data_IF_369712846416
#
_entry.id   IF_369712846416
#
_cell.length_a   1.000
_cell.length_b   1.000
_cell.length_c   1.000
_cell.angle_alpha   90.00
_cell.angle_beta   90.00
_cell.angle_gamma   90.00
#
_symmetry.space_group_name_H-M   'P 1'
#
loop_
_entity.id
_entity.type
_entity.pdbx_description
1 polymer ?
#
# COMPACT_ATOMS: atom_id res chain seq x y z
N UNK A 1 16.44 5.93 -5.00
CA UNK A 1 17.05 6.33 -4.00
C UNK A 1 16.70 6.86 -2.58
N UNK A 2 16.97 6.74 -1.65
CA UNK A 2 16.36 7.63 -0.53
C UNK A 2 17.42 8.49 -0.58
N UNK A 3 17.44 9.84 0.13
CA UNK A 3 18.41 11.53 0.02
C UNK A 3 19.61 10.52 0.80
N UNK A 4 18.98 9.55 2.07
CA UNK A 4 20.14 9.48 2.72
C UNK A 4 21.37 8.62 2.11
N UNK A 5 20.59 7.67 1.37
CA UNK A 5 21.46 6.56 0.58
C UNK A 5 22.32 7.15 -0.05
N UNK A 6 21.45 8.33 -0.91
CA UNK A 6 22.61 9.10 -2.29
C UNK A 6 23.69 9.91 -1.80
N UNK A 7 23.49 10.50 -0.35
CA UNK A 7 24.17 11.47 0.01
C UNK A 7 25.42 10.15 0.50
N UNK A 8 25.23 8.87 1.39
CA UNK A 8 26.25 8.30 1.57
C UNK A 8 27.20 7.55 0.16
N UNK A 9 26.60 7.32 -1.05
CA UNK A 9 27.15 7.20 -2.21
C UNK A 9 27.98 8.06 -2.62
N UNK A 10 27.88 9.64 -2.62
CA UNK A 10 28.46 10.43 -2.81
C UNK A 10 29.30 10.52 -2.00
N UNK A 11 29.54 10.45 -0.78
CA UNK A 11 30.59 10.33 0.26
C UNK A 11 31.92 9.69 -0.09
N UNK A 12 31.01 8.35 -0.60
CA UNK A 12 32.08 7.04 -0.65
C UNK A 12 33.04 7.56 -2.32
N UNK A 13 31.77 7.85 -2.87
CA UNK A 13 32.41 8.16 -4.57
C UNK A 13 33.85 9.71 -4.57
N UNK A 14 33.44 10.70 -3.70
CA UNK A 14 34.63 11.57 -3.07
C UNK A 14 35.70 10.64 -2.94
N UNK A 15 35.52 9.84 -1.68
CA UNK A 15 36.89 9.83 -1.02
C UNK A 15 37.23 8.37 -1.62
N UNK A 16 37.08 7.56 -2.29
CA UNK A 16 37.45 6.24 -3.11
C UNK A 16 37.09 6.26 -4.28
N UNK A 17 36.67 7.04 -5.04
CA UNK A 17 36.14 7.37 -6.69
C UNK A 17 35.15 6.00 -6.79
N UNK A 18 34.79 5.44 -8.13
CA UNK A 18 34.12 4.80 -8.21
C UNK A 18 34.80 3.06 -7.99
N UNK A 19 33.88 2.14 -7.32
CA UNK A 19 34.10 1.29 -6.51
C UNK A 19 34.10 -0.09 -7.11
N UNK A 20 32.80 0.53 -8.29
CA UNK A 20 32.64 -0.75 -9.31
C UNK A 20 32.59 -0.13 -10.62
N UNK A 21 32.27 -1.08 -11.94
CA UNK A 21 32.17 -0.39 -13.44
C UNK A 21 30.57 -0.56 -13.61
N UNK A 22 30.20 0.65 -13.75
CA UNK A 22 28.44 0.73 -14.45
C UNK A 22 28.43 -0.33 -15.82
N UNK A 23 27.71 -1.18 -15.27
CA UNK A 23 27.69 -1.86 -16.85
C UNK A 23 26.35 -1.03 -17.35
N UNK A 24 26.91 -1.16 -18.91
CA UNK A 24 25.99 -0.80 -19.84
C UNK A 24 25.94 -1.06 -21.38
N UNK A 25 25.22 -0.65 -21.82
CA UNK A 25 25.01 -1.28 -23.63
C UNK A 25 25.09 -0.40 -24.29
N UNK A 26 25.41 -0.93 -25.51
CA UNK A 26 25.70 0.49 -26.58
C UNK A 26 23.82 0.03 -27.34
N UNK A 27 23.11 1.29 -27.77
CA UNK A 27 22.21 1.47 -28.32
C UNK A 27 22.40 1.51 -29.67
N UNK A 28 21.55 0.98 -30.68
CA UNK A 28 21.58 1.53 -32.05
C UNK A 28 21.98 2.87 -32.71
N UNK A 29 21.57 3.76 -32.17
CA UNK A 29 22.10 5.17 -32.26
C UNK A 29 23.44 5.43 -31.57
N UNK A 30 23.98 4.47 -30.95
CA UNK A 30 25.09 4.61 -30.52
C UNK A 30 25.30 5.28 -29.07
N UNK A 31 24.10 5.70 -28.24
CA UNK A 31 24.01 6.15 -27.29
C UNK A 31 24.53 4.82 -26.00
N UNK A 32 24.84 5.33 -25.08
CA UNK A 32 25.35 4.50 -23.93
C UNK A 32 24.30 4.16 -22.98
N UNK A 33 23.61 3.19 -23.02
CA UNK A 33 22.43 2.97 -21.33
C UNK A 33 23.13 2.43 -20.42
N UNK A 34 23.21 2.86 -19.33
CA UNK A 34 23.48 2.84 -17.87
C UNK A 34 22.23 1.34 -17.86
N UNK A 35 23.09 0.27 -17.55
CA UNK A 35 21.90 -1.38 -17.35
C UNK A 35 22.16 -1.11 -15.73
N UNK A 36 23.28 -1.23 -15.18
CA UNK A 36 23.75 -1.41 -13.88
C UNK A 36 24.52 -0.69 -12.99
N UNK A 37 24.41 -0.45 -11.85
CA UNK A 37 25.26 0.68 -11.31
C UNK A 37 24.89 2.34 -11.45
N UNK A 38 22.85 2.20 -11.54
CA UNK A 38 22.51 3.81 -11.50
C UNK A 38 23.12 4.56 -10.49
N UNK A 39 22.85 3.77 -9.18
CA UNK A 39 23.09 4.45 -7.99
C UNK A 39 25.00 5.14 -7.86
N UNK A 40 25.54 4.47 -8.89
CA UNK A 40 27.06 5.16 -8.78
C UNK A 40 26.96 6.08 -9.97
N UNK A 41 26.16 6.18 -10.90
CA UNK A 41 25.85 7.26 -11.62
C UNK A 41 25.41 8.56 -10.94
N UNK A 42 24.10 8.42 -10.28
CA UNK A 42 23.63 9.22 -9.45
C UNK A 42 24.34 10.16 -8.47
N UNK A 43 25.58 9.08 -8.06
CA UNK A 43 26.57 10.09 -7.48
C UNK A 43 27.38 10.45 -7.78
N UNK A 44 28.33 10.03 -9.05
CA UNK A 44 29.04 10.88 -9.87
C UNK A 44 28.35 11.97 -10.10
N UNK A 45 26.78 12.23 -10.72
CA UNK A 45 26.45 13.76 -11.20
C UNK A 45 26.37 14.56 -9.93
N UNK A 46 25.87 13.68 -8.85
CA UNK A 46 25.76 14.78 -8.01
C UNK A 46 27.25 15.94 -7.60
N UNK A 47 27.97 14.39 -7.19
CA UNK A 47 29.88 14.84 -6.97
C UNK A 47 30.17 15.86 -8.14
N UNK A 48 29.64 15.88 -9.53
CA UNK A 48 30.25 16.92 -10.23
C UNK A 48 29.61 18.07 -10.62
N UNK A 49 28.14 18.03 -9.89
CA UNK A 49 27.10 19.41 -9.49
C UNK A 49 27.79 19.92 -7.71
N UNK A 50 28.43 19.83 -7.51
CA UNK A 50 28.91 19.83 -6.43
C UNK A 50 30.58 20.53 -6.49
N UNK A 51 31.29 19.82 -7.26
CA UNK A 51 32.37 20.11 -7.59
C UNK A 51 32.78 20.89 -9.18
N UNK A 52 31.86 21.87 -9.57
CA UNK A 52 31.83 22.00 -11.12
C UNK A 52 33.30 22.05 -12.09
N UNK A 53 34.91 22.25 -11.03
CA UNK A 53 35.95 22.10 -11.96
C UNK A 53 36.46 21.39 -11.88
N UNK A 54 35.71 19.88 -11.11
CA UNK A 54 36.44 18.77 -11.25
C UNK A 54 36.06 18.16 -12.59
N UNK A 55 37.01 17.03 -13.16
CA UNK A 55 36.61 15.87 -14.40
C UNK A 55 36.08 14.90 -13.40
N UNK A 56 34.98 14.78 -13.32
CA UNK A 56 34.32 13.31 -13.36
C UNK A 56 34.32 12.68 -14.11
N UNK A 57 35.44 11.48 -13.82
CA UNK A 57 35.42 10.29 -15.14
C UNK A 57 34.59 8.96 -14.34
N UNK A 58 33.88 8.17 -15.24
CA UNK A 58 33.23 7.13 -15.15
C UNK A 58 33.62 6.20 -15.39
N UNK A 59 33.60 4.89 -15.42
CA UNK A 59 34.05 3.83 -15.70
C UNK A 59 33.07 2.73 -15.95
N UNK A 60 32.90 2.54 -17.45
CA UNK A 60 31.74 1.57 -17.43
C UNK A 60 32.18 0.55 -18.58
N UNK A 61 31.76 -0.64 -18.48
CA UNK A 61 31.77 -2.04 -19.13
C UNK A 61 30.89 -2.31 -19.87
N UNK A 62 31.07 -2.28 -21.18
CA UNK A 62 30.33 -2.20 -22.33
C UNK A 62 30.15 -3.35 -22.24
N UNK A 63 28.89 -4.18 -22.56
CA UNK A 63 28.64 -5.01 -22.69
C UNK A 63 27.61 -5.69 -24.02
N UNK A 64 27.24 -6.70 -25.39
CA UNK A 64 26.54 -6.78 -25.87
C UNK A 64 25.39 -7.24 -25.14
N UNK A 65 24.43 -6.88 -25.09
CA UNK A 65 23.08 -6.91 -24.68
C UNK A 65 22.15 -7.10 -25.38
N UNK A 66 20.94 -8.43 -25.10
CA UNK A 66 19.85 -8.48 -25.77
C UNK A 66 18.79 -6.89 -25.31
N UNK A 67 17.43 -6.74 -26.03
CA UNK A 67 16.34 -6.12 -25.45
C UNK A 67 15.93 -6.32 -23.70
N UNK A 68 16.05 -7.66 -23.39
CA UNK A 68 15.68 -7.90 -22.28
C UNK A 68 16.45 -8.06 -21.31
N UNK A 69 17.89 -8.08 -21.46
CA UNK A 69 18.64 -7.85 -20.35
C UNK A 69 18.93 -6.71 -19.34
N UNK A 70 18.45 -5.97 -19.65
CA UNK A 70 18.41 -4.80 -19.21
C UNK A 70 17.65 -5.01 -17.58
N UNK A 71 16.17 -5.74 -18.23
CA UNK A 71 14.87 -5.84 -17.18
C UNK A 71 15.77 -6.91 -15.71
N UNK A 72 16.36 -7.57 -16.33
CA UNK A 72 16.89 -8.91 -16.07
C UNK A 72 17.89 -8.28 -14.58
N UNK A 73 18.90 -7.05 -15.33
CA UNK A 73 19.91 -6.50 -14.53
C UNK A 73 19.06 -5.48 -13.60
N UNK A 74 18.24 -4.78 -13.73
CA UNK A 74 17.30 -3.67 -13.08
C UNK A 74 16.32 -4.99 -12.01
N UNK A 75 16.24 -5.74 -12.15
CA UNK A 75 15.34 -6.80 -11.40
C UNK A 75 16.33 -7.18 -10.01
N UNK A 76 17.58 -7.32 -10.62
CA UNK A 76 18.74 -7.99 -9.55
C UNK A 76 19.51 -6.73 -8.87
N UNK A 77 19.43 -5.54 -9.10
CA UNK A 77 19.93 -4.22 -8.46
C UNK A 77 18.63 -4.26 -7.06
N UNK A 78 17.59 -4.29 -7.65
CA UNK A 78 16.15 -3.73 -6.68
C UNK A 78 16.08 -4.52 -5.69
N UNK A 79 16.64 -6.47 -5.64
CA UNK A 79 16.68 -7.55 -5.34
C UNK A 79 17.49 -6.93 -3.74
N UNK A 80 18.74 -6.30 -4.35
CA UNK A 80 19.67 -6.75 -3.10
C UNK A 80 19.70 -5.82 -1.68
N UNK A 81 18.41 -5.03 -1.85
CA UNK A 81 18.59 -4.49 -0.31
C UNK A 81 17.09 -3.25 -0.01
N UNK A 82 16.94 -2.80 1.33
CA UNK A 82 15.99 -2.02 1.70
C UNK A 82 15.69 -0.72 0.54
N UNK A 83 16.58 -0.43 0.09
CA UNK A 83 16.41 1.02 -0.65
C UNK A 83 15.79 1.16 -2.01
N UNK A 84 14.84 0.15 -2.46
CA UNK A 84 14.33 0.40 -3.07
C UNK A 84 12.50 0.46 -2.40
N UNK A 85 11.65 1.48 -2.59
CA UNK A 85 10.37 1.57 -2.05
C UNK A 85 9.52 0.37 -3.06
N UNK A 86 8.34 -0.02 -2.21
CA UNK A 86 7.67 -0.97 -3.13
C UNK A 86 7.33 0.14 -4.53
N UNK A 87 6.32 0.92 -4.11
CA UNK A 87 6.28 1.70 -5.45
C UNK A 87 7.21 2.27 -6.41
N UNK A 88 8.28 2.29 -6.48
CA UNK A 88 9.38 2.00 -6.98
C UNK A 88 9.57 0.77 -8.03
N UNK A 89 9.48 0.02 -7.46
CA UNK A 89 9.23 -1.57 -8.05
C UNK A 89 7.85 -1.43 -8.80
N UNK A 90 6.91 -0.95 -8.75
CA UNK A 90 5.67 -1.30 -9.32
C UNK A 90 6.13 -0.30 -10.25
N UNK A 91 6.54 0.89 -10.16
CA UNK A 91 6.69 1.75 -11.34
C UNK A 91 8.05 1.52 -12.46
N UNK A 92 8.76 0.20 -12.13
CA UNK A 92 9.82 -0.23 -12.42
C UNK A 92 9.21 -0.93 -13.64
N UNK A 93 8.30 -2.05 -12.95
CA UNK A 93 7.38 -3.52 -13.53
C UNK A 93 6.22 -2.29 -14.49
N UNK A 94 5.68 -1.62 -14.29
CA UNK A 94 4.92 -0.81 -15.61
C UNK A 94 5.42 -0.50 -16.22
N UNK A 95 6.42 0.20 -16.77
CA UNK A 95 7.36 0.29 -17.52
C UNK A 95 8.11 -1.18 -18.18
N UNK A 96 8.11 -1.93 -17.14
CA UNK A 96 8.85 -3.01 -18.25
C UNK A 96 7.88 -4.07 -18.88
N UNK A 97 6.17 -4.06 -18.57
CA UNK A 97 5.07 -3.88 -19.32
C UNK A 97 4.89 -3.58 -20.28
N UNK A 98 4.95 -1.99 -20.46
CA UNK A 98 4.86 -1.30 -21.75
C UNK A 98 5.67 -1.59 -22.70
N UNK A 99 7.03 -2.10 -22.07
CA UNK A 99 7.97 -2.69 -22.91
C UNK A 99 8.01 -4.10 -23.91
N UNK A 100 7.86 -5.03 -23.21
CA UNK A 100 7.50 -6.71 -22.98
C UNK A 100 6.26 -6.89 -23.80
N UNK A 101 5.00 -5.90 -23.28
CA UNK A 101 3.59 -6.44 -24.02
C UNK A 101 2.95 -6.76 -22.33
N UNK A 102 3.33 -7.73 -21.82
CA UNK A 102 2.60 -8.91 -20.86
C UNK A 102 3.53 -8.89 -19.73
N UNK A 103 2.24 -8.95 -17.83
CA UNK A 103 2.90 -9.25 -16.81
C UNK A 103 3.21 -10.83 -16.82
N UNK A 104 3.36 -11.70 -17.49
CA UNK A 104 3.80 -13.13 -18.02
C UNK A 104 4.68 -13.01 -18.64
N UNK A 105 5.43 -11.88 -19.46
CA UNK A 105 6.56 -11.93 -20.19
C UNK A 105 7.30 -11.05 -19.37
N UNK A 106 6.94 -10.11 -18.73
CA UNK A 106 7.84 -9.66 -17.64
C UNK A 106 8.45 -10.22 -16.42
N UNK A 107 7.91 -11.53 -16.23
CA UNK A 107 7.90 -12.22 -15.34
C UNK A 107 8.85 -13.31 -15.89
N UNK A 108 8.79 -13.62 -17.06
CA UNK A 108 9.64 -14.81 -17.87
C UNK A 108 11.74 -14.12 -17.44
N UNK A 109 10.93 -12.91 -18.27
CA UNK A 109 12.27 -12.02 -18.37
C UNK A 109 13.08 -12.06 -17.52
N UNK A 110 12.52 -11.33 -16.34
CA UNK A 110 13.25 -10.85 -14.71
C UNK A 110 13.77 -12.27 -14.01
N UNK A 111 13.00 -13.27 -14.71
CA UNK A 111 12.98 -14.27 -13.89
C UNK A 111 12.18 -14.41 -12.18
N UNK A 112 10.94 -13.86 -12.46
CA UNK A 112 10.57 -13.67 -10.93
C UNK A 112 8.90 -14.04 -10.87
N UNK A 113 8.09 -14.58 -10.24
CA UNK A 113 7.12 -14.86 -10.13
C UNK A 113 6.40 -14.22 -10.92
N UNK A 114 5.32 -14.27 -11.54
CA UNK A 114 4.34 -13.24 -12.10
C UNK A 114 3.25 -13.18 -10.61
N UNK A 115 2.93 -13.39 -9.78
CA UNK A 115 2.76 -12.87 -8.47
C UNK A 115 3.39 -11.25 -7.86
N UNK A 116 4.64 -11.81 -7.79
CA UNK A 116 5.45 -10.54 -7.58
C UNK A 116 5.30 -9.46 -8.44
N UNK A 117 5.62 -10.07 -9.73
CA UNK A 117 4.98 -8.37 -10.87
C UNK A 117 3.67 -7.98 -10.36
N UNK A 118 2.46 -8.60 -10.29
CA UNK A 118 1.29 -8.04 -10.49
C UNK A 118 1.43 -7.32 -9.34
N UNK A 119 2.27 -8.05 -7.82
CA UNK A 119 1.77 -7.52 -6.31
C UNK A 119 2.37 -5.98 -6.23
N UNK A 120 3.57 -5.86 -7.07
CA UNK A 120 4.00 -4.24 -7.67
C UNK A 120 3.34 -3.66 -8.42
N UNK A 121 2.55 -3.90 -8.96
CA UNK A 121 1.55 -3.21 -10.18
C UNK A 121 0.59 -2.82 -9.62
N UNK A 122 0.08 -3.63 -8.45
CA UNK A 122 -0.82 -3.06 -7.62
C UNK A 122 -0.97 -2.05 -6.76
N UNK A 123 0.80 -2.17 -6.52
CA UNK A 123 1.27 -0.47 -5.81
C UNK A 123 1.25 0.90 -6.54
N UNK A 124 2.37 0.30 -7.58
CA UNK A 124 1.53 1.97 -8.70
C UNK A 124 0.26 2.22 -8.91
N UNK A 125 -0.75 1.37 -9.39
CA UNK A 125 -2.01 1.56 -9.71
C UNK A 125 -2.87 1.99 -8.43
N UNK A 126 -2.31 1.63 -7.29
CA UNK A 126 -3.37 2.05 -5.68
C UNK A 126 -2.66 3.79 -5.80
N UNK A 127 -1.59 3.44 -6.00
CA UNK A 127 -0.85 5.20 -5.89
C UNK A 127 -1.18 6.21 -6.69
N UNK A 128 -1.78 5.39 -8.23
CA UNK A 128 -2.40 6.59 -8.90
C UNK A 128 -3.50 6.46 -8.52
N UNK A 129 -4.37 5.69 -8.09
CA UNK A 129 -6.09 6.27 -7.95
C UNK A 129 -6.25 6.87 -6.73
N UNK A 130 -5.03 7.12 -6.10
CA UNK A 130 -5.21 7.76 -4.34
C UNK A 130 -3.98 8.86 -4.18
N UNK A 131 -3.40 9.54 -5.89
CA UNK A 131 -1.96 9.85 -5.63
C UNK A 131 -2.29 11.75 -5.28
N UNK A 132 -3.78 12.08 -5.57
CA UNK A 132 -3.77 13.56 -4.69
C UNK A 132 -4.33 13.35 -3.48
N UNK A 133 -5.02 12.39 -2.85
CA UNK A 133 -5.01 11.71 -1.46
C UNK A 133 -4.19 11.41 -0.13
N UNK A 134 -3.37 11.36 -0.49
CA UNK A 134 -1.90 11.48 -0.10
C UNK A 134 -0.56 11.88 -0.03
N UNK A 135 -0.03 12.17 1.39
CA UNK A 135 0.95 13.25 1.45
C UNK A 135 2.37 12.71 0.79
N UNK A 136 2.50 11.34 1.18
CA UNK A 136 4.10 10.71 0.92
C UNK A 136 3.81 9.65 -0.16
N UNK A 137 3.67 9.77 -1.39
CA UNK A 137 3.49 8.11 -2.51
C UNK A 137 3.92 7.07 -2.24
N UNK A 138 5.35 6.95 -1.52
CA UNK A 138 6.06 5.78 -1.45
C UNK A 138 5.89 5.03 0.46
N UNK A 139 4.98 5.78 0.69
CA UNK A 139 4.73 4.84 1.83
C UNK A 139 3.60 3.76 1.62
N UNK A 140 3.06 3.77 0.20
CA UNK A 140 1.71 2.92 0.04
C UNK A 140 2.46 1.32 0.25
N UNK A 141 1.87 0.22 1.44
CA UNK A 141 2.73 -0.65 1.53
C UNK A 141 1.80 -2.12 0.48
N UNK A 142 2.79 -2.59 0.66
CA UNK A 142 2.08 -4.07 -0.63
C UNK A 142 0.63 -4.46 0.14
N UNK A 143 1.15 -4.60 1.21
CA UNK A 143 -0.77 -5.29 1.97
C UNK A 143 -1.79 -3.82 2.24
N UNK A 144 -1.41 -2.78 2.05
CA UNK A 144 -2.70 -1.50 1.43
C UNK A 144 -3.26 -2.08 -0.07
N UNK A 145 -2.02 -2.10 -0.64
CA UNK A 145 -2.15 -1.95 -2.33
C UNK A 145 -3.07 -3.84 -2.43
N UNK A 146 -2.62 -4.24 -2.00
CA UNK A 146 -3.34 -5.71 -1.97
C UNK A 146 -5.17 -6.06 -1.95
N UNK A 147 -5.45 -4.78 -0.41
CA UNK A 147 -6.45 -4.76 0.04
C UNK A 147 -7.13 -3.59 -1.00
N UNK A 148 -6.60 -2.50 -1.40
CA UNK A 148 -7.13 -1.74 -2.38
C UNK A 148 -7.81 -2.83 -3.69
N UNK A 149 -6.76 -3.57 -3.92
CA UNK A 149 -7.46 -4.11 -5.66
C UNK A 149 -8.29 -5.43 -5.18
N UNK A 150 -8.18 -6.02 -4.02
CA UNK A 150 -9.45 -6.64 -3.46
C UNK A 150 -10.75 -5.90 -3.37
N UNK A 151 -10.99 -5.07 -3.03
CA UNK A 151 -11.73 -3.76 -2.58
C UNK A 151 -12.67 -2.71 -3.46
N UNK A 152 -11.38 -2.46 -4.13
CA UNK A 152 -11.83 -0.94 -5.06
C UNK A 152 -11.42 -1.71 -6.22
N UNK A 153 -10.51 -2.18 -6.79
CA UNK A 153 -10.12 -2.22 -7.99
C UNK A 153 -9.53 -0.90 -8.99
N UNK A 154 -9.30 -1.73 -10.02
CA UNK A 154 -7.97 -0.96 -10.85
C UNK A 154 -9.04 -0.16 -12.42
N UNK A 155 -10.14 -0.89 -12.07
CA UNK A 155 -10.83 -1.10 -13.43
C UNK A 155 -11.97 -0.08 -13.33
N UNK A 156 -12.21 1.15 -14.23
CA UNK A 156 -13.14 2.28 -14.15
C UNK A 156 -14.31 1.41 -14.42
N UNK A 157 -15.34 0.33 -14.44
CA UNK A 157 -16.42 -0.06 -14.31
C UNK A 157 -16.24 -1.12 -13.07
N UNK A 158 -15.05 -1.19 -12.22
CA UNK A 158 -15.32 -1.83 -10.75
C UNK A 158 -15.37 -3.93 -11.06
N UNK A 159 -15.11 -4.26 -12.82
CA UNK A 159 -15.13 -5.54 -12.90
C UNK A 159 -14.53 -6.51 -12.37
N UNK A 160 -13.40 -5.59 -12.24
CA UNK A 160 -12.41 -6.42 -11.30
C UNK A 160 -12.27 -6.73 -10.12
N UNK A 161 -13.32 -6.42 -9.37
CA UNK A 161 -14.21 -6.39 -8.11
C UNK A 161 -14.96 -7.54 -7.44
N UNK A 162 -14.44 -8.24 -6.34
CA UNK A 162 -16.19 -9.18 -6.28
C UNK A 162 -17.82 -8.44 -5.86
N UNK A 163 -17.16 -6.93 -5.08
CA UNK A 163 -18.24 -6.03 -4.45
C UNK A 163 -18.84 -4.86 -5.65
N UNK A 164 -18.77 -4.42 -7.27
CA UNK A 164 -18.87 -3.57 -7.26
C UNK A 164 -19.52 -2.28 -6.76
N UNK A 165 -20.70 -2.70 -5.88
CA UNK A 165 -21.01 -1.68 -4.67
C UNK A 165 -20.22 -1.01 -3.95
N UNK A 166 -19.68 -1.91 -2.94
CA UNK A 166 -18.47 -1.59 -1.75
C UNK A 166 -17.53 -0.78 -2.68
N UNK A 167 -16.88 -1.47 -3.60
CA UNK A 167 -16.11 -0.32 -4.52
C UNK A 167 -16.18 0.96 -4.72
N UNK A 168 -17.81 1.10 -5.28
CA UNK A 168 -17.86 2.12 -5.76
C UNK A 168 -18.26 3.43 -4.70
N UNK A 169 -18.09 2.76 -3.63
CA UNK A 169 -18.69 3.16 -2.14
C UNK A 169 -17.22 3.97 -1.31
N UNK A 170 -16.15 2.93 -1.71
CA UNK A 170 -14.93 3.44 -1.55
C UNK A 170 -14.32 4.30 -2.32
N UNK A 171 -14.24 4.04 -3.21
CA UNK A 171 -14.00 5.33 -4.77
C UNK A 171 -14.60 6.44 -4.29
N UNK A 172 -15.74 6.66 -3.80
CA UNK A 172 -16.55 7.63 -3.30
C UNK A 172 -15.51 8.13 -2.37
N UNK A 173 -15.36 7.59 -1.17
CA UNK A 173 -14.65 8.07 -0.15
C UNK A 173 -13.08 8.30 -0.36
N UNK A 174 -12.28 7.57 -0.99
CA UNK A 174 -11.53 8.47 -1.21
C UNK A 174 -11.45 9.87 -1.73
N UNK A 175 -12.48 9.89 -2.52
CA UNK A 175 -12.78 10.91 -3.88
C UNK A 175 -12.36 12.15 -2.74
N UNK A 176 -14.09 11.76 -1.77
CA UNK A 176 -14.19 13.27 -0.86
C UNK A 176 -12.95 12.47 0.30
N UNK A 177 -11.91 12.56 0.22
CA UNK A 177 -10.66 12.41 1.70
C UNK A 177 -9.95 13.43 1.16
N UNK A 178 -9.63 14.42 2.48
CA UNK A 178 -8.76 15.16 2.71
C UNK A 178 -7.28 14.82 2.12
N UNK A 179 -6.01 15.59 1.84
CA UNK A 179 -5.26 15.19 1.82
C UNK A 179 -4.66 14.31 3.15
N UNK A 180 -3.99 13.10 3.55
CA UNK A 180 -3.52 12.67 4.69
C UNK A 180 -2.75 11.74 4.29
N UNK A 181 -1.66 11.07 5.52
CA UNK A 181 -1.27 10.43 5.21
C UNK A 181 -1.35 8.75 4.91
N UNK A 182 -1.16 8.05 3.88
CA UNK A 182 -1.34 6.54 3.04
C UNK A 182 -1.62 5.67 4.49
N UNK A 183 -1.21 5.72 5.71
CA UNK A 183 -1.82 4.59 6.69
C UNK A 183 -3.08 5.16 7.21
N UNK A 184 -3.22 6.69 7.45
CA UNK A 184 -4.47 7.43 7.87
C UNK A 184 -5.70 7.09 6.49
N UNK A 185 -5.38 7.25 5.36
CA UNK A 185 -6.33 7.26 4.61
C UNK A 185 -6.91 5.72 4.41
N UNK A 186 -6.04 4.58 3.91
CA UNK A 186 -6.53 3.09 4.78
C UNK A 186 -6.90 3.11 5.60
N UNK A 187 -6.64 3.07 6.48
CA UNK A 187 -7.64 3.21 8.09
C UNK A 187 -8.97 3.53 7.99
N UNK A 188 -8.97 4.84 7.55
CA UNK A 188 -10.35 5.42 7.54
C UNK A 188 -11.11 4.63 6.36
N UNK A 189 -10.98 4.21 5.30
CA UNK A 189 -11.23 3.82 3.89
C UNK A 189 -11.88 1.90 4.53
N UNK A 190 -10.82 1.16 5.62
CA UNK A 190 -11.16 -0.13 6.16
C UNK A 190 -12.57 -0.14 7.28
N UNK A 191 -12.61 1.21 7.88
CA UNK A 191 -13.29 1.40 8.94
C UNK A 191 -14.77 1.77 8.33
N UNK A 192 -14.93 2.50 7.00
CA UNK A 192 -15.99 3.02 6.34
C UNK A 192 -16.52 1.21 5.84
N UNK A 193 -15.43 0.44 5.35
CA UNK A 193 -16.04 -0.85 4.53
C UNK A 193 -16.70 -1.56 5.51
N UNK A 194 -15.94 -1.85 6.87
CA UNK A 194 -16.44 -2.61 7.88
C UNK A 194 -17.93 -1.63 8.51
N UNK A 195 -18.52 -1.00 8.01
CA UNK A 195 -19.24 -0.10 7.70
C UNK A 195 -19.74 -0.09 9.51
N UNK A 196 -19.43 0.97 9.95
CA UNK A 196 -20.48 1.48 11.28
C UNK A 196 -21.07 0.07 12.10
N UNK A 197 -20.64 -0.98 12.61
CA UNK A 197 -20.87 -1.52 13.85
C UNK A 197 -21.01 -0.07 14.26
N UNK A 198 -22.64 0.61 14.60
CA UNK A 198 -22.80 1.57 15.93
C UNK A 198 -22.11 0.47 16.76
N UNK A 199 -21.99 0.95 17.27
CA UNK A 199 -21.88 0.81 19.03
C UNK A 199 -22.84 0.67 19.08
N UNK A 200 -23.67 0.15 19.82
CA UNK A 200 -25.29 -0.45 19.57
C UNK A 200 -25.66 0.91 20.79
N UNK A 201 -26.28 1.54 20.48
CA UNK A 201 -26.10 2.63 21.26
C UNK A 201 -26.99 2.00 22.39
N UNK A 202 -26.02 2.30 23.82
CA UNK A 202 -26.44 1.33 25.20
C UNK A 202 -27.78 1.67 25.55
N UNK A 203 -28.50 0.72 25.22
CA UNK A 203 -30.23 0.62 25.12
C UNK A 203 -30.08 0.60 27.03
N UNK A 204 -31.19 1.22 27.20
CA UNK A 204 -31.47 1.10 28.92
C UNK A 204 -32.22 -0.25 28.96
N UNK A 205 -31.50 -1.09 29.81
CA UNK A 205 -32.13 -1.72 30.53
C UNK A 205 -33.39 -1.47 31.51
N UNK A 206 -34.54 -2.22 30.70
CA UNK A 206 -35.48 -1.69 31.69
C UNK A 206 -36.52 -2.60 32.24
N UNK A 207 -36.91 -2.64 33.59
CA UNK A 207 -37.64 -3.58 34.22
C UNK A 207 -38.94 -2.32 34.38
N UNK A 208 -40.05 -3.43 34.17
CA UNK A 208 -41.11 -2.28 34.07
C UNK A 208 -40.79 -0.93 33.62
N UNK A 209 -41.39 0.21 34.19
CA UNK A 209 -40.85 1.62 33.18
C UNK A 209 -39.64 2.05 34.23
N UNK A 210 -38.55 1.15 34.48
CA UNK A 210 -37.78 1.70 35.19
C UNK A 210 -36.39 1.47 34.46
N UNK A 211 -35.33 2.34 34.13
CA UNK A 211 -33.78 1.83 33.75
C UNK A 211 -33.03 1.63 34.99
N UNK A 212 -32.75 0.72 35.20
CA UNK A 212 -32.27 -0.34 36.12
C UNK A 212 -30.72 -0.44 35.34
N UNK A 213 -30.19 -0.16 34.44
CA UNK A 213 -28.74 -0.42 34.01
C UNK A 213 -28.89 -0.15 32.14
N UNK A 214 -27.74 -0.42 31.53
CA UNK A 214 -27.75 -0.02 30.26
C UNK A 214 -27.00 -1.69 29.83
N UNK A 215 -27.16 -2.37 28.33
CA UNK A 215 -26.60 -2.89 28.05
C UNK A 215 -26.10 -2.36 26.19
N UNK A 216 -25.01 -3.34 26.02
CA UNK A 216 -24.32 -2.55 24.56
C UNK A 216 -24.00 -4.17 23.88
N UNK A 217 -23.42 -4.04 22.81
CA UNK A 217 -22.43 -5.06 22.00
C UNK A 217 -21.37 -4.29 22.37
N UNK A 218 -19.98 -5.13 22.84
CA UNK A 218 -18.95 -5.16 22.30
C UNK A 218 -18.34 -5.24 21.73
N UNK A 219 -16.79 -4.72 20.96
CA UNK A 219 -15.97 -5.12 19.86
C UNK A 219 -16.04 -6.43 19.47
N UNK A 220 -15.50 -6.99 20.67
CA UNK A 220 -15.86 -8.70 20.28
C UNK A 220 -16.96 -10.01 20.07
N UNK A 221 -18.15 -8.75 19.96
CA UNK A 221 -19.13 -9.83 19.85
C UNK A 221 -19.40 -10.35 21.17
N UNK A 222 -19.34 -9.89 22.24
CA UNK A 222 -19.85 -10.19 23.91
C UNK A 222 -20.66 -9.12 24.23
N UNK A 223 -21.87 -9.11 25.02
CA UNK A 223 -22.49 -8.26 25.47
C UNK A 223 -21.81 -7.75 26.82
N UNK A 224 -21.71 -6.14 26.74
CA UNK A 224 -21.76 -5.28 28.16
C UNK A 224 -22.52 -5.18 28.94
N UNK A 225 -23.19 -5.24 29.91
CA UNK A 225 -24.09 -5.26 31.11
C UNK A 225 -23.49 -4.54 31.90
N UNK A 226 -23.98 -3.05 32.21
CA UNK A 226 -23.69 -2.14 32.82
C UNK A 226 -25.40 -2.10 34.00
N UNK A 227 -24.71 -2.52 35.03
CA UNK A 227 -26.14 -2.69 36.43
C UNK A 227 -25.77 -1.75 37.59
N UNK A 228 -25.06 -0.64 37.27
CA UNK A 228 -24.67 0.13 38.25
C UNK A 228 -25.92 1.17 39.45
N UNK A 229 -27.00 0.72 38.24
CA UNK A 229 -28.27 1.51 38.56
C UNK A 229 -29.59 0.42 39.34
N UNK A 230 -29.26 -1.12 39.24
CA UNK A 230 -30.16 -1.89 39.87
C UNK A 230 -30.38 -1.49 40.77
N UNK A 231 -29.65 -0.83 41.69
CA UNK A 231 -30.60 -0.75 43.65
C UNK A 231 -31.13 -2.74 44.06
N UNK A 232 -31.72 -2.51 44.64
CA UNK A 232 -32.24 -3.67 44.86
C UNK A 232 -33.35 -4.42 43.88
N UNK A 233 -33.43 -4.20 43.02
CA UNK A 233 -34.07 -5.29 41.95
C UNK A 233 -33.71 -6.60 41.91
N UNK A 234 -34.64 -7.22 41.94
CA UNK A 234 -34.57 -9.04 42.44
C UNK A 234 -33.84 -9.37 40.90
N UNK A 235 -33.20 -10.30 41.46
CA UNK A 235 -31.87 -11.07 40.51
C UNK A 235 -33.10 -11.78 39.54
N UNK A 236 -34.24 -12.59 39.31
CA UNK A 236 -34.70 -13.35 38.35
C UNK A 236 -35.62 -11.97 37.75
N UNK A 237 -36.12 -11.39 38.28
CA UNK A 237 -36.73 -10.04 37.39
C UNK A 237 -35.22 -9.46 36.43
N UNK A 238 -34.10 -9.71 37.07
CA UNK A 238 -33.17 -8.45 36.09
C UNK A 238 -32.84 -10.17 34.92
N UNK A 239 -32.77 -11.27 35.44
CA UNK A 239 -32.24 -12.36 34.57
C UNK A 239 -33.46 -12.35 33.28
N UNK A 240 -34.69 -12.41 33.44
CA UNK A 240 -36.12 -11.95 32.81
C UNK A 240 -35.71 -10.65 31.39
N UNK A 241 -35.23 -9.76 32.05
CA UNK A 241 -35.62 -8.34 30.94
C UNK A 241 -33.92 -8.75 30.58
N UNK A 242 -32.61 -9.22 30.71
CA UNK A 242 -31.90 -9.41 29.51
C UNK A 242 -32.16 -10.23 28.61
N UNK A 243 -32.73 -11.48 29.21
CA UNK A 243 -33.36 -12.98 27.89
C UNK A 243 -34.03 -11.58 27.05
N UNK A 244 -34.69 -10.85 27.78
CA UNK A 244 -36.14 -10.61 26.45
C UNK A 244 -35.51 -9.43 25.82
N UNK A 245 -34.28 -8.98 26.03
CA UNK A 245 -33.51 -8.00 25.42
C UNK A 245 -32.77 -8.70 24.04
N UNK A 246 -32.08 -9.90 24.86
CA UNK A 246 -31.29 -10.97 24.34
C UNK A 246 -32.01 -11.76 22.73
N UNK A 247 -33.61 -11.96 23.47
CA UNK A 247 -34.33 -12.14 21.55
C UNK A 247 -34.46 -11.53 21.02
N UNK A 248 -35.35 -9.90 21.42
CA UNK A 248 -35.57 -8.72 20.54
C UNK A 248 -34.43 -8.65 19.92
N UNK A 249 -33.29 -8.90 20.50
CA UNK A 249 -31.62 -8.03 19.75
C UNK A 249 -31.39 -9.65 18.65
N UNK A 250 -32.37 -10.72 18.50
CA UNK A 250 -31.62 -12.08 17.61
C UNK A 250 -33.16 -12.12 16.85
N UNK A 251 -34.03 -11.08 17.06
CA UNK A 251 -35.22 -11.29 15.92
C UNK A 251 -34.35 -10.73 14.67
N UNK A 252 -34.95 -11.19 13.65
CA UNK A 252 -34.23 -10.16 12.28
C UNK A 252 -35.21 -9.32 12.21
N UNK A 253 -35.04 -7.54 11.76
CA UNK A 253 -35.20 -6.46 11.62
C UNK A 253 -36.02 -6.72 10.68
N UNK A 254 -37.71 -6.49 10.76
CA UNK A 254 -38.31 -6.45 9.60
C UNK A 254 -38.44 -5.12 9.27
N UNK A 255 -37.83 -5.09 8.35
CA UNK A 255 -37.72 -3.25 7.03
C UNK A 255 -39.49 -3.69 6.69
#
# INVERSE_FOLDING_TARGET
MDPVDLAREVEIFAECGQRAAIIARQLPDGVLEAVAGLHILAAARVHQELHTEAIVEVIVDLHVMSAEDPYRFATAEMEGGPAVSSLQRGLFYQRAVAALGSEAEVARVCKVHKSTVKRALDVARTVECINDKITIHNQVSQRQAEWFAQHVGFSSDFSDTEDPTTARRLARLVNNSEVVPAATLFRQLRTALNGGRRQSAAVDLMVGDAAVGTISRAKSGRIKIDLTKAGDVDLDTLIAAIHRWIAAARAPSTI
#
